data_IF_663581312854
#
_entry.id   IF_663581312854
#
_cell.length_a   1.000
_cell.length_b   1.000
_cell.length_c   1.000
_cell.angle_alpha   90.00
_cell.angle_beta   90.00
_cell.angle_gamma   90.00
#
_symmetry.space_group_name_H-M   'P 1'
#
loop_
_entity.id
_entity.type
_entity.pdbx_description
1 polymer ?
#
# COMPACT_ATOMS: atom_id res chain seq x y z
N UNK A 1 21.66 2.89 11.28
CA UNK A 1 20.37 2.26 10.73
C UNK A 1 21.37 2.20 8.91
N UNK A 2 21.47 1.35 8.21
CA UNK A 2 20.92 1.29 6.49
C UNK A 2 20.29 2.24 6.37
N UNK A 3 20.43 2.59 5.58
CA UNK A 3 19.57 3.69 4.64
C UNK A 3 18.94 2.75 3.61
N UNK A 4 17.83 2.12 3.98
CA UNK A 4 17.30 1.35 2.79
C UNK A 4 16.25 1.95 1.98
N UNK A 5 16.96 2.72 1.08
CA UNK A 5 16.01 3.59 -0.01
C UNK A 5 16.13 2.90 -1.53
N UNK A 6 14.43 2.11 -1.36
CA UNK A 6 14.52 1.65 -2.67
C UNK A 6 14.64 2.88 -3.67
N UNK A 7 14.27 1.94 -4.95
CA UNK A 7 14.56 2.85 -6.16
C UNK A 7 12.93 3.36 -6.23
N UNK A 8 13.32 4.59 -6.75
CA UNK A 8 12.13 5.40 -7.45
C UNK A 8 11.52 5.58 -8.53
N UNK A 9 12.83 4.67 -9.54
CA UNK A 9 12.34 4.41 -10.96
C UNK A 9 12.00 3.03 -11.26
N UNK A 10 11.33 3.00 -11.88
CA UNK A 10 10.84 1.48 -12.52
C UNK A 10 12.10 0.17 -12.67
N UNK A 11 11.45 -0.48 -11.88
CA UNK A 11 12.55 -1.82 -11.72
C UNK A 11 11.48 -2.89 -12.87
N UNK A 12 12.38 -3.65 -13.19
CA UNK A 12 11.46 -4.82 -13.75
C UNK A 12 11.51 -5.81 -13.21
N UNK A 13 10.29 -6.00 -12.48
CA UNK A 13 10.32 -7.78 -11.06
C UNK A 13 9.58 -8.84 -11.69
N UNK A 14 10.42 -10.05 -11.58
CA UNK A 14 9.36 -11.08 -11.83
C UNK A 14 7.26 -10.66 -11.52
N UNK A 15 6.78 -11.71 -13.20
CA UNK A 15 5.83 -11.12 -12.86
C UNK A 15 5.25 -12.19 -11.95
N UNK A 16 3.98 -12.05 -10.62
CA UNK A 16 3.73 -13.02 -9.46
C UNK A 16 1.77 -13.43 -10.10
N UNK A 17 1.36 -14.09 -10.36
CA UNK A 17 0.00 -14.30 -10.47
C UNK A 17 -0.70 -15.78 -9.76
N UNK A 18 -0.96 -15.53 -8.18
CA UNK A 18 -1.95 -16.32 -7.75
C UNK A 18 -2.56 -15.37 -6.98
N UNK A 19 -3.99 -16.38 -6.22
CA UNK A 19 -5.18 -15.74 -5.28
C UNK A 19 -4.57 -14.70 -5.05
N UNK A 20 -3.51 -14.86 -4.06
CA UNK A 20 -3.84 -13.69 -2.66
C UNK A 20 -2.54 -12.65 -3.10
N UNK A 21 -1.74 -13.03 -4.54
CA UNK A 21 -0.82 -11.54 -5.06
C UNK A 21 -0.87 -11.76 -6.72
N UNK A 22 -0.68 -10.29 -7.10
CA UNK A 22 -0.85 -10.26 -8.42
C UNK A 22 0.19 -9.02 -8.75
N UNK A 23 1.56 -9.70 -9.21
CA UNK A 23 2.27 -8.01 -10.02
C UNK A 23 2.39 -8.10 -11.19
N UNK A 24 2.18 -7.45 -11.83
CA UNK A 24 2.02 -7.16 -13.47
C UNK A 24 2.84 -6.12 -14.23
N UNK A 25 3.61 -4.79 -13.07
CA UNK A 25 3.69 -4.32 -13.77
C UNK A 25 5.12 -3.85 -12.90
N UNK A 26 6.37 -3.00 -13.21
CA UNK A 26 7.21 -2.82 -12.75
C UNK A 26 7.41 -2.40 -11.42
N UNK A 27 8.61 -2.06 -10.75
CA UNK A 27 8.09 -1.58 -9.24
C UNK A 27 9.19 -0.56 -9.06
N UNK A 28 8.59 0.61 -8.64
CA UNK A 28 7.44 1.28 -8.40
C UNK A 28 6.71 1.30 -9.84
N UNK A 29 5.28 1.09 -9.83
CA UNK A 29 4.54 1.11 -10.88
C UNK A 29 4.83 2.57 -11.73
N UNK A 30 4.89 2.02 -13.27
CA UNK A 30 5.26 3.07 -13.79
C UNK A 30 4.06 4.92 -13.71
N UNK A 31 5.03 5.78 -13.46
CA UNK A 31 4.06 7.28 -13.28
C UNK A 31 3.57 7.24 -11.82
N UNK A 32 4.24 6.75 -11.21
CA UNK A 32 4.32 6.87 -9.18
C UNK A 32 5.28 8.01 -9.00
N UNK A 33 6.51 7.93 -9.80
CA UNK A 33 7.64 8.47 -9.35
C UNK A 33 7.36 10.18 -9.09
N UNK A 34 6.39 11.03 -9.26
CA UNK A 34 5.96 11.96 -8.66
C UNK A 34 5.60 11.91 -7.44
N UNK A 35 4.48 11.10 -7.23
CA UNK A 35 3.71 10.85 -6.05
C UNK A 35 5.01 10.40 -4.65
N UNK A 36 5.88 9.82 -5.60
CA UNK A 36 7.18 9.13 -4.46
C UNK A 36 7.87 10.30 -3.92
N UNK A 37 7.73 11.25 -4.70
CA UNK A 37 9.33 12.29 -4.39
C UNK A 37 8.41 13.54 -3.70
N UNK A 38 7.15 13.28 -3.74
CA UNK A 38 6.32 14.26 -2.81
C UNK A 38 6.23 13.33 -1.10
N UNK A 39 6.64 12.33 -1.05
CA UNK A 39 6.06 11.14 -0.04
C UNK A 39 7.51 11.31 0.85
N UNK A 40 8.61 11.73 0.02
CA UNK A 40 9.85 11.36 0.71
C UNK A 40 10.39 13.47 1.05
N UNK A 41 9.96 14.41 0.14
CA UNK A 41 9.56 15.03 0.34
C UNK A 41 8.75 15.89 2.16
N UNK A 42 7.95 15.06 2.26
CA UNK A 42 6.85 16.06 2.95
C UNK A 42 6.61 14.46 4.13
N UNK A 43 6.70 13.25 3.93
CA UNK A 43 6.68 12.12 4.96
C UNK A 43 7.78 12.67 6.07
N UNK A 44 7.20 12.15 7.05
CA UNK A 44 7.82 12.27 8.50
C UNK A 44 8.95 11.17 8.15
N UNK A 45 10.58 11.28 8.65
CA UNK A 45 11.46 10.27 8.67
C UNK A 45 10.92 9.49 8.93
N UNK A 46 10.47 8.80 10.10
CA UNK A 46 9.90 7.79 10.40
C UNK A 46 9.31 6.92 9.80
N UNK A 47 8.47 7.38 8.60
CA UNK A 47 8.14 6.39 8.12
C UNK A 47 8.75 6.59 6.45
N UNK A 48 9.68 6.89 6.30
CA UNK A 48 10.57 6.63 5.19
C UNK A 48 11.69 5.53 5.08
N UNK A 49 11.64 4.68 3.62
CA UNK A 49 12.47 3.31 3.99
C UNK A 49 11.08 2.47 3.43
N UNK A 50 9.66 2.77 3.59
CA UNK A 50 8.98 1.88 2.99
C UNK A 50 8.88 1.83 1.38
N UNK A 51 8.49 0.23 1.28
CA UNK A 51 8.73 -0.67 -0.39
C UNK A 51 7.88 0.99 -1.12
N UNK A 52 7.58 1.27 -2.37
CA UNK A 52 7.95 1.80 -3.33
C UNK A 52 6.27 1.97 -3.76
N UNK A 53 5.56 1.46 -3.20
CA UNK A 53 4.04 1.19 -3.67
C UNK A 53 3.14 2.62 -3.06
N UNK A 54 2.35 2.79 -3.99
CA UNK A 54 0.86 3.83 -3.87
C UNK A 54 -0.01 3.29 -3.58
N UNK A 55 -0.43 3.19 -2.66
CA UNK A 55 -1.92 2.11 -2.39
C UNK A 55 -3.02 2.96 -3.09
N UNK A 56 -4.41 1.96 -3.44
CA UNK A 56 -5.26 2.63 -4.06
C UNK A 56 -6.76 2.35 -3.43
N UNK A 57 -6.22 1.19 -3.33
CA UNK A 57 -7.92 0.49 -1.93
C UNK A 57 -6.80 -0.85 -0.96
N UNK A 58 -7.43 -1.16 -0.35
CA UNK A 58 -7.29 -2.47 0.37
C UNK A 58 -8.54 -2.87 1.03
N UNK A 59 -8.57 -4.17 0.88
CA UNK A 59 -9.84 -4.97 1.27
C UNK A 59 -9.42 -6.25 1.76
N UNK A 60 -9.83 -6.47 3.03
CA UNK A 60 -9.71 -7.66 4.07
C UNK A 60 -8.32 -7.60 4.46
N UNK A 61 -7.16 -8.91 4.14
CA UNK A 61 -5.87 -8.41 4.32
C UNK A 61 -5.47 -8.24 2.72
N UNK A 62 -5.58 -7.91 1.69
CA UNK A 62 -4.91 -7.21 0.35
C UNK A 62 -5.26 -6.04 0.14
N UNK A 63 -4.17 -5.44 -0.34
CA UNK A 63 -3.93 -4.15 -1.08
C UNK A 63 -3.46 -4.35 -2.56
N UNK A 64 -4.40 -2.75 -2.90
CA UNK A 64 -4.13 -2.84 -4.74
C UNK A 64 -3.46 -1.26 -4.97
N UNK A 65 -2.80 -1.63 -5.62
CA UNK A 65 -2.54 0.06 -6.19
C UNK A 65 -3.72 0.33 -7.71
N UNK A 66 -3.41 1.56 -7.84
CA UNK A 66 -3.73 1.85 -9.59
C UNK A 66 -3.60 1.20 -10.91
N UNK A 67 -3.07 0.14 -10.67
CA UNK A 67 -2.11 -0.71 -12.25
C UNK A 67 -2.89 -1.72 -12.10
N UNK A 68 -3.22 -2.53 -10.74
CA UNK A 68 -3.86 -3.55 -10.92
C UNK A 68 -3.26 -4.51 -9.78
N UNK A 69 -1.85 -4.06 -9.47
CA UNK A 69 -1.25 -4.79 -9.03
C UNK A 69 -1.80 -5.37 -7.71
N UNK A 70 -1.71 -6.38 -7.02
CA UNK A 70 -2.08 -6.84 -5.70
C UNK A 70 -1.29 -7.42 -4.92
N UNK A 71 -0.92 -7.09 -3.27
CA UNK A 71 -0.46 -7.55 -2.54
C UNK A 71 -0.64 -7.80 -0.87
N UNK A 72 0.13 -8.58 0.17
CA UNK A 72 -0.57 -9.01 0.95
C UNK A 72 0.02 -8.41 1.97
N UNK A 73 -1.19 -7.70 2.71
CA UNK A 73 -0.72 -6.95 3.78
C UNK A 73 0.13 -7.72 5.22
N UNK A 74 0.81 -8.32 5.60
CA UNK A 74 1.81 -9.01 6.33
C UNK A 74 1.49 -8.17 7.70
N UNK A 75 1.45 -6.78 7.60
CA UNK A 75 1.51 -5.51 8.85
C UNK A 75 0.40 -5.24 9.60
N UNK A 76 -1.01 -5.50 8.66
CA UNK A 76 -1.85 -4.57 9.30
C UNK A 76 -1.65 -3.38 9.02
N UNK A 77 -1.08 -2.70 8.57
CA UNK A 77 -0.74 -1.34 8.47
C UNK A 77 -0.17 -1.06 9.79
N UNK A 78 0.52 -1.93 10.13
CA UNK A 78 1.61 -1.36 11.48
C UNK A 78 0.56 -1.44 12.71
N UNK A 79 -0.55 -2.82 12.67
CA UNK A 79 -0.84 -3.38 13.70
C UNK A 79 -2.10 -2.48 14.20
N UNK A 80 -2.83 -1.81 12.89
CA UNK A 80 -3.78 -1.23 13.22
C UNK A 80 -5.70 -1.82 12.23
N UNK A 81 -5.01 -2.53 11.02
CA UNK A 81 -5.95 -3.47 10.32
C UNK A 81 -6.51 -4.49 10.95
N UNK A 82 -6.60 -5.10 12.32
CA UNK A 82 -6.46 -6.16 12.84
C UNK A 82 -7.73 -6.82 12.03
N UNK A 83 -8.83 -6.23 11.95
CA UNK A 83 -10.23 -6.50 11.66
C UNK A 83 -10.41 -6.91 10.32
N UNK A 84 -9.12 -6.61 9.11
CA UNK A 84 -9.33 -6.78 8.10
C UNK A 84 -9.23 -5.04 7.41
N UNK A 85 -9.03 -4.72 6.43
CA UNK A 85 -9.26 -3.45 5.91
C UNK A 85 -11.30 -3.45 5.11
N UNK A 86 -11.65 -2.56 5.45
CA UNK A 86 -12.63 -2.16 4.87
C UNK A 86 -13.70 -2.92 5.81
N UNK A 87 -13.40 -3.62 6.99
CA UNK A 87 -14.27 -4.35 7.48
C UNK A 87 -16.14 -3.68 8.06
N UNK A 88 -16.86 -4.75 7.44
CA UNK A 88 -18.00 -3.65 7.02
C UNK A 88 -18.40 -3.86 8.55
N UNK A 89 -18.46 -4.22 9.90
CA UNK A 89 -19.43 -4.40 10.85
C UNK A 89 -18.48 -2.41 11.75
N UNK A 90 -17.44 -3.01 11.63
CA UNK A 90 -16.39 -1.26 12.12
C UNK A 90 -17.33 -0.10 11.04
N UNK A 91 -17.07 -0.47 10.14
CA UNK A 91 -17.69 0.96 9.34
C UNK A 91 -18.92 1.19 8.99
N UNK A 92 -20.05 0.47 9.32
CA UNK A 92 -21.61 0.68 9.63
C UNK A 92 -21.24 1.20 11.17
N UNK A 93 -20.50 0.53 12.22
CA UNK A 93 -20.39 1.29 13.64
C UNK A 93 -19.82 2.53 13.71
N UNK A 94 -18.94 3.20 12.91
CA UNK A 94 -18.60 4.47 12.74
C UNK A 94 -19.49 5.29 11.76
N UNK A 95 -20.03 4.37 10.74
CA UNK A 95 -21.16 5.79 10.27
C UNK A 95 -22.45 6.34 11.26
N UNK A 96 -22.68 4.56 11.99
CA UNK A 96 -23.56 5.50 13.35
C UNK A 96 -23.74 6.33 14.22
N UNK A 97 -22.34 6.52 14.38
CA UNK A 97 -22.05 7.54 15.59
C UNK A 97 -21.74 9.26 14.94
N UNK A 98 -21.14 8.94 13.14
CA UNK A 98 -21.24 10.13 12.66
C UNK A 98 -22.82 11.12 12.04
N UNK A 99 -23.55 10.26 12.19
CA UNK A 99 -24.78 10.59 11.77
C UNK A 99 -25.71 11.14 13.03
N UNK A 100 -25.32 11.00 14.34
CA UNK A 100 -25.93 11.45 15.65
C UNK A 100 -25.10 12.89 15.39
#
# INVERSE_FOLDING_TARGET
MPDYKFSRRPINVPKVNTINRFINTAIPAPGTEKSLRLLEQYESRSMQGQIPIIWDKAEDFSIYDKHGNKWIDFTSTIFVSNTGHGNKNVCNSVKKVLEK
#
